data_IF_675047152342
#
_entry.id   IF_675047152342
#
_cell.length_a   1.000
_cell.length_b   1.000
_cell.length_c   1.000
_cell.angle_alpha   90.00
_cell.angle_beta   90.00
_cell.angle_gamma   90.00
#
_symmetry.space_group_name_H-M   'P 1'
#
loop_
_entity.id
_entity.type
_entity.pdbx_description
1 polymer ?
#
# COMPACT_ATOMS: atom_id res chain seq x y z
N UNK A 1 8.37 3.36 -9.95
CA UNK A 1 8.95 4.63 -9.26
C UNK A 1 8.41 6.09 -10.02
N UNK A 2 9.35 6.19 -10.75
CA UNK A 2 8.94 7.03 -11.53
C UNK A 2 7.99 8.65 -11.76
N UNK A 3 6.23 7.69 -11.95
CA UNK A 3 5.08 7.94 -11.85
C UNK A 3 4.98 9.02 -10.29
N UNK A 4 5.08 8.23 -9.50
CA UNK A 4 5.14 8.60 -7.88
C UNK A 4 6.19 10.06 -8.02
N UNK A 5 7.57 9.86 -8.04
CA UNK A 5 8.54 11.08 -8.37
C UNK A 5 7.39 12.19 -8.94
N UNK A 6 6.88 11.79 -10.31
CA UNK A 6 6.63 12.81 -10.90
C UNK A 6 5.51 13.79 -10.09
N UNK A 7 4.44 12.92 -9.70
CA UNK A 7 3.80 13.26 -8.42
C UNK A 7 3.96 14.41 -7.80
N UNK A 8 4.52 13.35 -7.13
CA UNK A 8 5.82 14.66 -6.20
C UNK A 8 6.18 16.22 -6.04
N UNK A 9 6.77 15.78 -6.84
CA UNK A 9 7.80 16.80 -7.96
C UNK A 9 6.91 17.71 -8.27
N UNK A 10 5.75 17.51 -9.08
CA UNK A 10 4.80 18.87 -9.25
C UNK A 10 3.54 19.24 -8.21
N UNK A 11 3.62 18.90 -6.86
CA UNK A 11 2.83 19.35 -5.54
C UNK A 11 4.14 19.86 -5.36
N UNK A 12 5.04 19.29 -5.08
CA UNK A 12 6.78 20.60 -4.12
C UNK A 12 6.65 21.55 -4.87
N UNK A 13 6.44 21.74 -6.70
CA UNK A 13 6.87 23.12 -7.44
C UNK A 13 5.37 23.67 -7.51
N UNK A 14 4.84 23.29 -6.53
CA UNK A 14 3.17 24.64 -6.78
C UNK A 14 2.22 24.22 -7.90
N UNK A 15 2.32 23.10 -8.15
CA UNK A 15 1.08 22.66 -9.91
C UNK A 15 -0.41 22.72 -9.34
N UNK A 16 -0.84 23.71 -9.35
CA UNK A 16 -2.51 24.07 -9.03
C UNK A 16 -2.79 22.83 -8.87
N UNK A 17 -3.34 21.65 -9.94
CA UNK A 17 -3.96 20.93 -9.66
C UNK A 17 -3.53 19.30 -10.39
N UNK A 18 -3.28 18.44 -9.50
CA UNK A 18 -2.23 17.02 -9.66
C UNK A 18 -2.78 16.52 -9.32
N UNK A 19 -2.95 15.09 -10.50
CA UNK A 19 -3.61 13.89 -10.33
C UNK A 19 -2.99 12.38 -9.96
N UNK A 20 -3.39 11.80 -8.97
CA UNK A 20 -2.71 10.56 -8.21
C UNK A 20 -3.95 9.39 -8.52
N UNK A 21 -3.48 8.39 -9.29
CA UNK A 21 -4.54 7.13 -10.40
C UNK A 21 -5.05 6.24 -8.89
N UNK A 22 -6.26 5.85 -8.89
CA UNK A 22 -6.94 5.32 -7.81
C UNK A 22 -6.66 3.60 -7.91
N UNK A 23 -6.57 3.45 -6.62
CA UNK A 23 -6.16 1.94 -7.08
C UNK A 23 -7.35 1.42 -5.69
N UNK A 24 -8.39 0.35 -6.17
CA UNK A 24 -9.68 -0.65 -6.04
C UNK A 24 -8.74 -2.18 -5.56
N UNK A 25 -8.91 -2.03 -4.26
CA UNK A 25 -9.32 -3.64 -3.50
C UNK A 25 -10.15 -4.33 -4.12
N UNK A 26 -10.78 -3.47 -4.03
CA UNK A 26 -12.75 -4.55 -4.40
C UNK A 26 -11.83 -5.07 -6.02
N UNK A 27 -11.75 -4.88 -7.19
CA UNK A 27 -11.48 -5.05 -8.25
C UNK A 27 -9.88 -5.30 -8.12
N UNK A 28 -9.16 -5.51 -7.21
CA UNK A 28 -7.54 -5.76 -7.03
C UNK A 28 -6.85 -5.05 -8.31
N UNK A 29 -7.19 -4.02 -8.85
CA UNK A 29 -6.36 -2.91 -9.85
C UNK A 29 -6.55 -1.38 -10.13
N UNK A 30 -5.94 -0.92 -10.76
CA UNK A 30 -5.98 0.50 -11.07
C UNK A 30 -6.92 0.70 -11.47
N UNK A 31 -8.39 1.72 -11.42
CA UNK A 31 -9.05 1.95 -11.78
C UNK A 31 -9.29 2.92 -12.94
N UNK A 32 -9.40 2.50 -14.18
CA UNK A 32 -9.21 3.32 -15.31
C UNK A 32 -10.09 4.61 -15.97
N UNK A 33 -9.10 5.76 -15.59
CA UNK A 33 -9.48 7.09 -16.04
C UNK A 33 -9.89 7.70 -14.72
N UNK A 34 -9.92 7.05 -13.77
CA UNK A 34 -10.15 7.12 -12.36
C UNK A 34 -8.73 7.99 -11.61
N UNK A 35 -9.21 9.36 -11.31
CA UNK A 35 -7.77 10.19 -10.58
C UNK A 35 -8.85 10.99 -9.02
N UNK A 36 -7.53 11.36 -8.36
CA UNK A 36 -7.95 11.61 -6.61
C UNK A 36 -7.39 13.36 -7.37
N UNK A 37 -7.62 14.25 -7.20
CA UNK A 37 -7.21 15.51 -7.36
C UNK A 37 -7.18 15.89 -6.43
N UNK A 38 -5.05 16.54 -6.41
CA UNK A 38 -4.82 17.49 -5.15
C UNK A 38 -4.51 18.52 -5.55
N UNK A 39 -5.42 19.32 -5.18
CA UNK A 39 -4.73 21.31 -5.26
C UNK A 39 -3.91 21.52 -4.45
N UNK A 40 -2.89 22.18 -4.24
CA UNK A 40 -1.86 22.80 -3.19
C UNK A 40 -2.09 22.40 -1.96
N UNK A 41 -2.57 21.26 -1.45
CA UNK A 41 -2.86 21.20 -0.07
C UNK A 41 -1.49 21.62 0.86
N UNK A 42 -2.19 22.49 2.30
CA UNK A 42 -0.95 23.07 3.08
C UNK A 42 -0.03 21.68 3.65
N UNK A 43 -0.48 20.39 3.76
CA UNK A 43 -0.53 19.07 3.77
C UNK A 43 -1.00 17.87 3.46
N UNK A 44 0.28 17.26 2.67
CA UNK A 44 0.03 16.22 1.90
C UNK A 44 0.36 14.95 2.71
N UNK A 45 -0.23 13.98 2.93
CA UNK A 45 0.11 13.49 3.56
C UNK A 45 0.42 11.85 2.55
N UNK A 46 1.59 10.77 2.30
CA UNK A 46 1.62 10.32 1.04
C UNK A 46 1.92 9.15 2.36
N UNK A 47 1.21 7.75 2.11
CA UNK A 47 0.93 6.51 2.57
C UNK A 47 1.40 5.65 1.54
N UNK A 48 1.97 4.55 2.06
CA UNK A 48 2.76 3.30 1.27
C UNK A 48 4.14 2.56 1.70
N UNK A 49 3.74 1.28 1.50
CA UNK A 49 5.24 0.29 2.06
C UNK A 49 6.42 0.58 1.36
N UNK A 50 6.71 1.47 0.58
CA UNK A 50 8.03 1.87 -0.37
C UNK A 50 8.27 3.04 -0.11
N UNK A 51 7.25 4.27 0.58
CA UNK A 51 7.61 5.36 0.49
C UNK A 51 9.53 5.58 1.06
N UNK A 52 9.81 5.09 2.09
CA UNK A 52 10.99 4.89 2.27
C UNK A 52 12.46 4.08 1.89
N UNK A 53 12.19 3.82 0.56
CA UNK A 53 12.59 2.80 -0.20
C UNK A 53 13.79 3.68 -0.64
N UNK A 54 15.24 3.31 -1.31
CA UNK A 54 16.11 3.46 -2.15
C UNK A 54 16.14 2.69 -3.33
N UNK A 55 15.55 3.25 -4.35
CA UNK A 55 16.07 2.72 -5.35
C UNK A 55 17.33 3.08 -5.61
N UNK A 56 18.05 1.51 -6.26
CA UNK A 56 19.34 1.38 -6.56
C UNK A 56 19.75 1.31 -7.79
N UNK A 57 19.22 2.32 -8.70
CA UNK A 57 19.32 3.00 -9.64
C UNK A 57 18.79 4.05 -9.94
N UNK A 58 18.12 4.81 -9.34
CA UNK A 58 17.73 6.56 -9.07
C UNK A 58 18.56 7.44 -8.85
N UNK A 59 18.85 8.84 -8.95
CA UNK A 59 19.08 9.72 -8.07
C UNK A 59 18.73 10.71 -7.56
N UNK A 60 17.11 10.12 -7.69
CA UNK A 60 16.06 11.16 -7.08
C UNK A 60 15.28 9.67 -5.77
N UNK A 61 15.12 10.51 -4.54
CA UNK A 61 14.14 10.18 -3.73
C UNK A 61 13.05 10.16 -2.98
N UNK A 62 12.07 9.15 -2.40
CA UNK A 62 10.83 9.77 -2.12
C UNK A 62 11.13 10.83 -0.76
N UNK A 63 12.06 10.01 -0.23
CA UNK A 63 12.47 10.80 1.02
C UNK A 63 12.94 12.49 1.01
N UNK A 64 13.24 12.79 -0.52
CA UNK A 64 13.84 14.07 -0.70
C UNK A 64 12.48 14.94 -0.98
N UNK A 65 11.56 14.94 -1.24
CA UNK A 65 9.95 15.40 -1.09
C UNK A 65 8.84 15.23 0.33
N UNK A 66 9.61 14.57 1.43
CA UNK A 66 9.07 14.39 2.45
C UNK A 66 9.88 15.37 3.64
N UNK A 67 8.58 16.04 4.32
CA UNK A 67 9.18 17.12 5.58
C UNK A 67 9.45 16.23 6.99
N UNK A 68 8.02 15.43 6.79
CA UNK A 68 8.59 14.10 8.13
C UNK A 68 8.14 12.72 7.23
N UNK A 69 8.76 11.84 7.77
CA UNK A 69 8.05 9.98 8.43
C UNK A 69 7.89 9.72 9.05
N UNK A 70 6.89 8.85 9.24
CA UNK A 70 6.38 7.81 10.10
C UNK A 70 6.33 6.34 9.90
N UNK A 71 7.35 5.52 10.27
CA UNK A 71 7.35 3.92 10.45
C UNK A 71 6.13 3.18 11.10
N UNK A 72 5.12 2.51 10.84
CA UNK A 72 4.42 2.06 11.89
C UNK A 72 5.30 0.52 11.95
N UNK A 73 5.47 0.26 13.16
CA UNK A 73 6.05 -1.06 13.68
C UNK A 73 5.31 -1.86 14.46
N UNK A 74 5.44 -3.08 14.14
CA UNK A 74 4.99 -4.30 14.72
C UNK A 74 5.36 -5.56 14.93
N UNK A 75 5.45 -6.45 15.86
CA UNK A 75 5.72 -7.72 15.38
C UNK A 75 5.29 -8.42 14.91
N UNK A 76 5.91 -9.05 13.60
CA UNK A 76 5.94 -10.00 12.85
C UNK A 76 4.44 -10.62 12.69
N UNK A 77 4.37 -11.33 13.78
CA UNK A 77 3.01 -11.90 14.23
C UNK A 77 2.03 -11.18 14.54
N UNK A 78 1.68 -10.21 14.36
CA UNK A 78 0.78 -9.41 14.89
C UNK A 78 0.29 -8.91 13.44
N UNK A 79 1.29 -8.49 13.11
CA UNK A 79 1.28 -8.02 11.51
C UNK A 79 0.18 -9.27 10.39
N UNK A 80 0.98 -10.62 10.87
CA UNK A 80 0.42 -11.71 10.36
C UNK A 80 -1.28 -11.78 10.48
N UNK A 81 -1.33 -11.66 12.08
CA UNK A 81 -2.65 -11.98 12.50
C UNK A 81 -3.62 -10.66 11.99
N UNK A 82 -3.09 -9.72 11.71
CA UNK A 82 -4.35 -8.15 11.29
C UNK A 82 -4.35 -8.63 9.74
N UNK A 83 -3.56 -9.23 8.55
CA UNK A 83 -3.62 -9.59 7.60
C UNK A 83 -4.64 -10.69 7.66
N UNK A 84 -4.63 -11.62 8.07
CA UNK A 84 -5.92 -12.37 8.09
C UNK A 84 -7.21 -12.37 9.15
N UNK A 85 -7.20 -11.63 9.49
CA UNK A 85 -8.57 -10.39 10.00
C UNK A 85 -8.82 -9.82 9.19
N UNK A 86 -7.82 -8.99 8.45
CA UNK A 86 -8.34 -7.94 6.87
C UNK A 86 -8.97 -8.56 6.17
N UNK A 87 -8.18 -10.27 5.34
CA UNK A 87 -8.95 -10.89 4.54
C UNK A 87 -9.86 -11.40 4.27
N UNK A 88 -10.17 -11.84 6.24
CA UNK A 88 -11.42 -12.31 6.74
C UNK A 88 -12.96 -11.83 6.75
N UNK A 89 -12.40 -10.00 6.62
CA UNK A 89 -13.46 -8.95 6.58
C UNK A 89 -13.87 -8.59 5.26
N UNK A 90 -12.59 -8.42 4.24
CA UNK A 90 -12.92 -8.29 3.01
C UNK A 90 -13.79 -9.70 2.28
N UNK A 91 -13.44 -10.66 2.84
CA UNK A 91 -14.41 -12.46 2.37
C UNK A 91 -15.67 -11.74 2.93
N UNK A 92 -16.29 -11.29 3.91
CA UNK A 92 -17.83 -11.23 4.78
C UNK A 92 -18.18 -10.04 3.95
N UNK A 93 -17.79 -9.53 2.86
CA UNK A 93 -18.95 -8.84 1.98
C UNK A 93 -18.59 -8.70 1.01
N UNK A 94 -17.63 -9.95 0.35
CA UNK A 94 -17.13 -9.78 -1.13
C UNK A 94 -18.51 -10.76 -1.44
N UNK A 95 -19.12 -11.38 -0.86
CA UNK A 95 -20.64 -12.21 -1.62
C UNK A 95 -21.28 -11.79 -2.00
N UNK A 96 -21.56 -10.40 -2.00
CA UNK A 96 -22.67 -9.61 -2.17
C UNK A 96 -22.38 -9.36 -3.61
N UNK A 97 -21.13 -8.98 -4.36
CA UNK A 97 -20.76 -8.76 -5.24
C UNK A 97 -20.10 -9.54 -6.25
N UNK A 98 -20.40 -10.28 -7.12
CA UNK A 98 -19.82 -11.28 -8.68
C UNK A 98 -18.73 -10.75 -8.55
N UNK A 99 -18.54 -9.22 -9.25
CA UNK A 99 -17.73 -8.43 -9.55
C UNK A 99 -16.63 -8.16 -8.91
N UNK A 100 -16.45 -8.65 -7.40
CA UNK A 100 -15.66 -8.69 -6.25
C UNK A 100 -14.28 -9.32 -6.67
N UNK A 101 -13.13 -9.32 -6.61
CA UNK A 101 -12.00 -10.02 -6.37
C UNK A 101 -12.06 -11.04 -5.87
N UNK A 102 -12.72 -10.99 -4.41
CA UNK A 102 -12.66 -11.96 -3.30
C UNK A 102 -13.65 -12.90 -3.21
N UNK A 103 -14.48 -12.55 -4.62
CA UNK A 103 -16.35 -13.33 -4.99
C UNK A 103 -15.98 -14.54 -4.26
N UNK A 104 -15.47 -15.28 -5.23
CA UNK A 104 -14.62 -16.68 -5.44
C UNK A 104 -14.48 -17.45 -3.81
N UNK A 105 -13.46 -16.66 -3.21
CA UNK A 105 -13.27 -17.46 -2.13
C UNK A 105 -14.45 -17.04 -0.94
N UNK A 106 -15.35 -16.18 -1.41
CA UNK A 106 -16.13 -15.65 -0.37
C UNK A 106 -17.07 -16.95 -0.68
N UNK A 107 -17.41 -17.19 -1.72
CA UNK A 107 -18.50 -18.70 -1.90
C UNK A 107 -17.94 -19.61 -1.44
N UNK A 108 -16.30 -19.83 -1.51
CA UNK A 108 -15.86 -21.11 -1.18
C UNK A 108 -15.85 -21.65 0.35
N UNK A 109 -14.87 -22.74 0.11
CA UNK A 109 -14.79 -23.38 1.32
C UNK A 109 -13.82 -22.22 2.42
N UNK A 110 -13.97 -21.40 3.75
CA UNK A 110 -13.72 -20.65 4.05
C UNK A 110 -12.24 -21.46 4.58
N UNK A 111 -11.90 -21.98 4.81
CA UNK A 111 -10.64 -22.82 5.38
C UNK A 111 -9.77 -22.82 4.78
N UNK A 112 -9.77 -23.41 3.35
CA UNK A 112 -9.22 -23.04 1.82
C UNK A 112 -8.66 -21.72 1.75
N UNK A 113 -9.68 -20.67 1.73
CA UNK A 113 -9.56 -19.43 1.90
C UNK A 113 -8.24 -19.04 2.67
N UNK A 114 -8.45 -19.10 3.90
CA UNK A 114 -7.58 -18.84 4.66
C UNK A 114 -6.32 -19.24 4.83
N UNK A 115 -6.33 -20.91 4.18
CA UNK A 115 -4.84 -21.54 4.18
C UNK A 115 -4.05 -20.83 2.68
N UNK A 116 -5.10 -20.15 2.00
CA UNK A 116 -4.34 -19.40 0.51
C UNK A 116 -3.76 -18.27 1.01
N UNK A 117 -4.33 -17.40 1.84
CA UNK A 117 -4.15 -16.18 2.39
C UNK A 117 -2.94 -16.33 3.25
N UNK A 118 -3.07 -17.07 3.98
CA UNK A 118 -1.41 -17.46 4.90
C UNK A 118 0.01 -18.09 4.02
N UNK A 119 -0.39 -18.81 2.68
CA UNK A 119 0.44 -18.88 2.03
C UNK A 119 1.33 -17.92 1.25
N UNK A 120 0.40 -16.90 0.73
CA UNK A 120 0.60 -15.41 -0.11
C UNK A 120 1.28 -14.61 1.14
N UNK A 121 0.82 -14.95 2.64
CA UNK A 121 1.56 -14.10 3.19
C UNK A 121 2.75 -14.36 3.74
N UNK A 122 3.29 -15.81 3.84
CA UNK A 122 4.11 -16.51 3.71
C UNK A 122 5.30 -16.33 2.36
N UNK A 123 5.04 -16.51 1.43
CA UNK A 123 5.42 -16.49 0.13
C UNK A 123 5.92 -14.72 -0.31
N UNK A 124 4.96 -13.91 -0.28
CA UNK A 124 4.74 -12.53 -0.72
C UNK A 124 5.29 -11.56 0.60
N UNK A 125 3.78 -11.73 0.91
CA UNK A 125 4.14 -10.27 1.93
C UNK A 125 5.38 -10.44 3.00
N UNK A 126 5.42 -11.26 3.69
CA UNK A 126 6.35 -11.71 4.91
C UNK A 126 8.19 -11.18 4.22
N UNK A 127 8.51 -12.41 3.12
CA UNK A 127 9.89 -12.28 2.33
C UNK A 127 10.02 -10.00 1.86
N UNK A 128 8.88 -9.87 1.55
CA UNK A 128 8.92 -8.30 1.13
C UNK A 128 8.97 -7.27 2.50
N UNK A 129 8.21 -7.93 3.50
CA UNK A 129 8.62 -7.21 4.95
C UNK A 129 10.03 -7.25 5.30
N UNK A 130 10.65 -8.35 4.68
CA UNK A 130 11.92 -8.17 5.58
C UNK A 130 12.88 -7.85 4.67
N UNK A 131 12.73 -8.11 3.63
CA UNK A 131 13.81 -7.88 2.37
C UNK A 131 13.63 -6.21 1.96
N UNK A 132 12.47 -6.04 1.91
CA UNK A 132 12.13 -4.37 1.47
C UNK A 132 11.67 -3.42 2.46
N UNK A 133 10.85 -3.80 3.40
CA UNK A 133 10.03 -2.77 4.05
C UNK A 133 11.00 -2.55 5.54
N UNK A 134 11.14 -3.22 6.28
CA UNK A 134 11.74 -3.54 7.63
C UNK A 134 12.95 -2.85 7.40
N UNK A 135 14.26 -3.01 6.48
CA UNK A 135 15.40 -2.73 6.05
C UNK A 135 15.36 -1.17 6.09
N UNK A 136 14.29 -0.41 5.85
CA UNK A 136 14.13 1.12 6.16
C UNK A 136 13.69 1.66 6.89
N UNK A 137 13.52 0.51 8.18
CA UNK A 137 12.24 1.33 9.34
C UNK A 137 13.58 2.46 10.12
N UNK A 138 14.69 2.37 9.79
CA UNK A 138 15.68 3.55 10.54
C UNK A 138 15.58 4.89 9.85
N UNK A 139 14.91 4.63 8.53
CA UNK A 139 15.44 5.66 7.80
C UNK A 139 14.33 6.98 8.34
N UNK A 140 12.92 6.36 8.97
CA UNK A 140 11.76 7.47 9.64
C UNK A 140 11.90 8.18 10.52
N UNK A 141 11.69 9.56 10.85
CA UNK A 141 12.08 10.15 11.54
C UNK A 141 11.22 10.43 12.80
N UNK A 142 10.30 9.38 12.95
CA UNK A 142 9.29 8.22 13.69
C UNK A 142 9.25 7.12 13.23
N UNK A 143 9.18 6.34 14.83
CA UNK A 143 9.01 5.09 14.63
C UNK A 143 7.90 4.77 15.95
N UNK A 144 6.86 4.08 15.36
CA UNK A 144 5.06 4.01 16.08
C UNK A 144 4.74 2.34 16.29
#
# INVERSE_FOLDING_TARGET
MRKLIAFLNEVKSGVAVTKSPVYSHQSYDIIPNRYDIVDRPDVLIIEGINTLQLPSNEQIYISDFTDFSIYMDAEVDLIEKWYLERFGRLMDTAFQDPDNYYYDYAMGNREDAFSMARNVWQTIDLPNLRANILPTRSRADMIM
#
